data_IF_262386578852
#
_entry.id   IF_262386578852
#
_cell.length_a   1.000
_cell.length_b   1.000
_cell.length_c   1.000
_cell.angle_alpha   90.00
_cell.angle_beta   90.00
_cell.angle_gamma   90.00
#
_symmetry.space_group_name_H-M   'P 1'
#
loop_
_entity.id
_entity.type
_entity.pdbx_description
1 polymer ?
#
# COMPACT_ATOMS: atom_id res chain seq x y z
N UNK A 1 20.78 9.32 -13.05
CA UNK A 1 19.83 8.05 -11.90
C UNK A 1 19.55 8.70 -10.86
N UNK A 2 17.87 8.47 -10.02
CA UNK A 2 17.73 8.78 -9.11
C UNK A 2 18.40 7.25 -8.03
N UNK A 3 19.14 8.45 -6.81
CA UNK A 3 19.60 7.02 -6.22
C UNK A 3 18.70 7.16 -4.59
N UNK A 4 18.25 6.00 -4.37
CA UNK A 4 17.45 5.64 -3.04
C UNK A 4 17.83 4.89 -2.19
N UNK A 5 18.26 5.52 -1.07
CA UNK A 5 19.06 4.71 -0.19
C UNK A 5 18.20 3.95 0.76
N UNK A 6 18.79 2.55 1.30
CA UNK A 6 18.17 1.37 1.47
C UNK A 6 18.59 1.16 3.14
N UNK A 7 17.43 1.45 4.25
CA UNK A 7 17.73 1.47 5.49
C UNK A 7 17.40 -0.10 6.34
N UNK A 8 17.92 -0.37 7.33
CA UNK A 8 17.54 -1.82 7.92
C UNK A 8 16.37 -1.29 8.77
N UNK A 9 16.50 -1.77 9.96
CA UNK A 9 15.34 -2.05 10.86
C UNK A 9 15.92 -0.90 11.94
N UNK A 10 17.38 -0.88 12.16
CA UNK A 10 17.91 -0.36 13.05
C UNK A 10 18.25 1.23 12.31
N UNK A 11 18.25 1.68 11.47
CA UNK A 11 18.23 2.41 10.46
C UNK A 11 19.37 2.96 9.96
N UNK A 12 20.50 1.52 10.24
CA UNK A 12 21.47 2.18 9.25
C UNK A 12 21.29 1.80 7.51
N UNK A 13 22.33 2.62 7.08
CA UNK A 13 21.97 2.52 5.89
C UNK A 13 23.43 1.23 4.89
N UNK A 14 22.25 0.25 4.74
CA UNK A 14 23.14 -0.67 4.19
C UNK A 14 23.02 -1.05 2.89
N UNK A 15 22.40 -0.77 1.60
CA UNK A 15 22.24 -0.37 0.48
C UNK A 15 22.18 0.81 -0.36
N UNK A 16 21.90 0.91 -1.59
CA UNK A 16 21.30 1.99 -2.78
C UNK A 16 20.18 1.22 -3.94
N UNK A 17 19.16 1.76 -4.11
CA UNK A 17 18.54 1.56 -5.47
C UNK A 17 19.10 2.72 -6.24
N UNK A 18 19.54 2.10 -7.25
CA UNK A 18 19.40 3.10 -8.86
C UNK A 18 18.20 3.08 -9.42
N UNK A 19 17.86 4.07 -10.27
CA UNK A 19 16.57 4.32 -10.44
C UNK A 19 17.39 4.96 -11.98
N UNK A 20 17.36 4.17 -13.11
CA UNK A 20 18.00 4.90 -14.13
C UNK A 20 16.61 6.07 -14.83
N UNK A 21 16.79 7.17 -16.15
CA UNK A 21 15.59 7.90 -16.61
C UNK A 21 14.95 6.83 -16.99
N UNK A 22 15.55 5.80 -17.90
CA UNK A 22 14.56 4.50 -18.89
C UNK A 22 13.44 3.79 -17.53
N UNK A 23 13.40 3.91 -16.40
CA UNK A 23 12.94 3.23 -15.50
C UNK A 23 13.59 1.85 -15.12
N UNK A 24 14.81 1.46 -15.51
CA UNK A 24 15.30 0.74 -15.15
C UNK A 24 16.11 0.80 -13.31
N UNK A 25 15.79 -0.72 -12.67
CA UNK A 25 15.92 -0.20 -10.97
C UNK A 25 16.87 -1.34 -10.65
N UNK A 26 18.01 -1.15 -9.91
CA UNK A 26 19.31 -1.45 -9.89
C UNK A 26 19.67 -1.38 -8.51
N UNK A 27 19.91 -2.44 -7.01
CA UNK A 27 20.69 -2.30 -6.24
C UNK A 27 22.34 -2.25 -6.21
N UNK A 28 22.74 -1.62 -5.14
CA UNK A 28 24.30 -2.25 -5.51
C UNK A 28 24.75 -3.67 -5.03
N UNK A 29 25.70 -4.49 -5.82
CA UNK A 29 26.17 -5.91 -5.14
C UNK A 29 26.81 -5.82 -4.22
N UNK A 30 26.37 -7.35 -3.48
CA UNK A 30 26.91 -7.05 -2.34
C UNK A 30 26.09 -6.85 -0.98
N UNK A 31 25.02 -5.56 -0.93
CA UNK A 31 24.05 -4.68 0.02
C UNK A 31 23.50 -5.46 0.34
N UNK A 32 22.60 -5.54 1.60
CA UNK A 32 21.44 -6.23 1.78
C UNK A 32 20.37 -5.78 1.12
N UNK A 33 19.38 -6.14 0.68
CA UNK A 33 17.70 -6.09 0.25
C UNK A 33 16.78 -6.35 0.54
N UNK A 34 16.92 -7.24 1.32
CA UNK A 34 15.98 -7.91 1.93
C UNK A 34 16.07 -7.96 3.65
N UNK A 35 14.51 -7.52 4.12
CA UNK A 35 13.97 -6.46 5.54
C UNK A 35 14.85 -4.62 5.06
N UNK A 36 15.37 -4.73 3.84
CA UNK A 36 15.46 -2.76 4.09
C UNK A 36 14.45 -2.19 3.55
N UNK A 37 14.39 -1.31 3.95
CA UNK A 37 13.13 -0.20 3.33
C UNK A 37 13.81 1.11 3.26
N UNK A 38 13.37 2.00 2.69
CA UNK A 38 13.14 3.20 2.71
C UNK A 38 11.60 4.26 3.06
N UNK A 39 12.00 5.37 3.82
CA UNK A 39 10.53 6.21 4.22
C UNK A 39 10.93 7.49 3.71
N UNK A 40 9.51 7.78 3.37
CA UNK A 40 8.97 8.97 3.01
C UNK A 40 8.49 9.60 4.14
N UNK A 41 9.03 10.53 5.12
CA UNK A 41 8.32 10.98 6.22
C UNK A 41 7.39 11.98 6.20
N UNK A 42 5.80 11.97 6.63
CA UNK A 42 5.21 12.93 6.21
C UNK A 42 4.38 12.99 7.70
N UNK A 43 3.51 13.60 7.74
CA UNK A 43 2.43 14.06 8.75
C UNK A 43 2.05 13.17 9.40
N UNK A 44 2.26 11.91 10.20
CA UNK A 44 1.87 10.95 11.03
C UNK A 44 1.36 11.71 12.43
N UNK A 45 0.15 11.42 12.28
CA UNK A 45 -0.72 11.81 13.65
C UNK A 45 -1.34 10.10 14.18
N UNK A 46 -1.03 10.04 15.94
CA UNK A 46 -1.71 8.62 16.12
C UNK A 46 -3.38 8.31 15.67
N UNK A 47 -3.12 7.44 15.29
CA UNK A 47 -4.72 7.28 15.01
C UNK A 47 -4.64 7.15 13.25
N UNK A 48 -3.70 7.62 12.50
CA UNK A 48 -3.58 7.52 11.17
C UNK A 48 -3.17 6.76 10.08
N UNK A 49 -3.14 7.08 9.19
CA UNK A 49 -2.40 5.20 7.80
C UNK A 49 -1.15 5.49 8.19
N UNK A 50 -0.44 4.29 7.31
CA UNK A 50 0.95 4.45 7.11
C UNK A 50 0.97 3.72 6.28
N UNK A 51 1.13 3.70 5.21
CA UNK A 51 1.25 3.26 3.85
C UNK A 51 2.59 2.47 3.15
N UNK A 52 2.33 0.94 3.09
CA UNK A 52 3.61 0.48 2.31
C UNK A 52 3.43 0.25 1.18
N UNK A 53 4.52 0.59 0.58
CA UNK A 53 4.51 0.36 -1.37
C UNK A 53 5.40 -0.37 -1.69
N UNK A 54 5.43 -1.21 -3.53
CA UNK A 54 6.67 -1.91 -3.34
C UNK A 54 7.44 -0.73 -4.31
N UNK A 55 7.18 -0.06 -5.22
CA UNK A 55 7.84 0.77 -5.70
C UNK A 55 8.08 2.35 -5.41
N UNK A 56 9.47 2.72 -5.83
CA UNK A 56 9.75 4.47 -5.10
C UNK A 56 8.67 5.16 -5.64
N UNK A 57 8.24 5.68 -7.30
CA UNK A 57 7.21 6.29 -7.69
C UNK A 57 5.61 5.75 -7.57
N UNK A 58 5.16 4.99 -6.92
CA UNK A 58 3.84 4.14 -6.26
C UNK A 58 4.11 5.16 -4.76
N UNK A 59 5.10 5.05 -4.17
CA UNK A 59 4.92 5.46 -2.80
C UNK A 59 5.62 6.93 -2.39
N UNK A 60 5.74 7.70 -3.60
CA UNK A 60 5.89 9.28 -3.51
C UNK A 60 4.74 9.69 -4.43
N UNK A 61 4.09 9.15 -5.34
CA UNK A 61 2.42 9.62 -5.81
C UNK A 61 1.79 9.19 -4.13
N UNK A 62 1.67 8.30 -4.07
CA UNK A 62 0.76 8.22 -2.31
C UNK A 62 1.23 8.86 -1.32
N UNK A 63 2.35 9.16 -1.18
CA UNK A 63 3.04 10.53 -0.19
C UNK A 63 2.76 11.95 -0.51
N UNK A 64 2.76 12.21 -1.61
CA UNK A 64 2.62 13.43 -2.36
C UNK A 64 1.11 13.73 -2.15
N UNK A 65 0.29 13.17 -2.54
CA UNK A 65 -1.23 13.45 -2.48
C UNK A 65 -2.04 12.94 -1.12
N UNK A 66 -1.14 11.94 -0.27
CA UNK A 66 -2.02 12.39 1.03
C UNK A 66 -1.34 13.06 2.21
N UNK A 67 -0.02 13.33 1.80
CA UNK A 67 1.11 13.72 2.98
C UNK A 67 1.06 12.85 4.01
N UNK A 68 1.41 11.64 3.78
CA UNK A 68 1.23 10.41 4.97
C UNK A 68 2.78 9.81 4.90
N UNK A 69 3.37 9.47 5.74
CA UNK A 69 3.98 8.47 6.06
C UNK A 69 4.05 7.17 5.04
N UNK A 70 5.34 7.01 4.37
CA UNK A 70 5.39 5.32 3.33
C UNK A 70 6.53 4.69 3.84
N UNK A 71 6.21 3.82 3.81
CA UNK A 71 7.14 2.61 3.53
C UNK A 71 7.79 2.02 2.27
N UNK A 72 8.72 2.56 1.97
CA UNK A 72 9.09 1.79 0.18
C UNK A 72 10.04 0.77 0.21
N UNK A 73 8.93 -0.93 0.03
CA UNK A 73 9.68 -1.83 -0.10
C UNK A 73 10.76 -2.21 -0.92
N UNK A 74 11.08 -1.42 -2.33
CA UNK A 74 11.33 -1.36 -3.33
C UNK A 74 11.61 -3.51 -3.76
N UNK A 75 10.77 -4.30 -3.43
CA UNK A 75 10.53 -5.31 -3.65
C UNK A 75 9.52 -5.72 -3.23
N UNK A 76 8.44 -7.02 -3.81
CA UNK A 76 7.12 -7.68 -2.94
C UNK A 76 7.75 -8.24 -1.80
N UNK A 77 8.78 -9.07 -2.45
CA UNK A 77 9.47 -9.97 -0.80
C UNK A 77 9.63 -9.46 0.14
N UNK A 78 9.90 -8.16 0.04
CA UNK A 78 9.98 -6.80 1.49
C UNK A 78 8.13 -6.99 2.31
N UNK A 79 7.15 -6.92 1.57
CA UNK A 79 5.73 -6.16 1.59
C UNK A 79 5.31 -6.72 3.41
N UNK A 80 6.05 -8.35 3.20
CA UNK A 80 5.56 -9.00 4.69
C UNK A 80 6.14 -8.62 5.70
N UNK A 81 7.57 -8.18 5.81
CA UNK A 81 8.93 -7.89 6.60
C UNK A 81 8.26 -6.58 6.98
N UNK A 82 8.27 -5.50 5.82
CA UNK A 82 7.92 -4.23 6.40
C UNK A 82 6.33 -4.26 6.82
N UNK A 83 5.33 -4.76 6.88
CA UNK A 83 4.26 -4.60 7.76
C UNK A 83 4.25 -5.58 8.61
N UNK A 84 5.17 -6.08 8.87
CA UNK A 84 5.72 -6.64 10.67
C UNK A 84 6.28 -5.44 11.27
N UNK A 85 7.52 -5.04 10.69
CA UNK A 85 8.37 -3.66 10.69
C UNK A 85 7.15 -2.19 11.15
N UNK A 86 6.09 -2.46 10.43
CA UNK A 86 5.12 -1.13 10.32
C UNK A 86 4.31 -1.14 11.57
N UNK A 87 3.57 -2.73 11.91
CA UNK A 87 2.92 -3.29 12.99
C UNK A 87 3.44 -2.68 14.46
N UNK A 88 4.76 -3.21 14.39
CA UNK A 88 5.93 -2.80 15.44
C UNK A 88 6.14 -1.75 16.04
N UNK A 89 6.26 -0.64 14.69
CA UNK A 89 7.39 0.97 15.16
C UNK A 89 5.96 1.60 15.34
N UNK A 90 4.65 1.44 14.40
CA UNK A 90 3.37 2.15 14.79
C UNK A 90 2.21 1.53 14.67
N UNK A 91 2.14 0.88 16.10
CA UNK A 91 0.67 -0.01 16.52
C UNK A 91 -0.26 0.53 16.17
N UNK A 92 -0.42 1.86 16.39
CA UNK A 92 -1.96 2.67 16.50
C UNK A 92 -2.32 3.15 15.10
N UNK A 93 -1.34 2.96 14.18
CA UNK A 93 -1.80 2.93 12.40
C UNK A 93 -2.71 2.06 11.85
N UNK A 94 -3.78 2.77 10.85
CA UNK A 94 -3.72 1.64 10.09
C UNK A 94 -2.96 1.27 9.02
N UNK A 95 -2.46 0.22 8.79
CA UNK A 95 -1.34 -0.16 7.57
C UNK A 95 -2.19 -0.27 6.12
N UNK A 96 -1.70 0.08 5.32
CA UNK A 96 -2.30 0.29 4.23
C UNK A 96 -1.14 -0.40 2.83
N UNK A 97 -1.42 -1.65 2.20
CA UNK A 97 -0.76 -1.93 1.04
C UNK A 97 -1.11 -1.02 0.02
N UNK A 98 -0.56 0.16 -0.70
CA UNK A 98 -0.39 0.43 -2.15
C UNK A 98 -0.04 -0.64 -2.81
N UNK A 99 -0.65 -1.37 -3.56
CA UNK A 99 -0.28 -2.66 -3.79
C UNK A 99 -0.62 -1.98 -6.00
N UNK A 100 0.11 -2.43 -7.05
CA UNK A 100 0.21 -2.56 -8.35
C UNK A 100 -1.01 -3.38 -8.27
N UNK A 101 -1.87 -3.22 -9.82
CA UNK A 101 -2.71 -3.88 -10.12
C UNK A 101 -2.10 -4.69 -11.81
N UNK A 102 -1.86 -5.45 -11.45
CA UNK A 102 -1.25 -6.40 -12.79
C UNK A 102 -1.97 -7.38 -13.06
N UNK A 103 -1.09 -8.22 -14.39
CA UNK A 103 -2.44 -9.33 -15.07
C UNK A 103 -1.99 -10.79 -14.28
N UNK A 104 -0.79 -10.95 -13.33
CA UNK A 104 -0.63 -11.49 -13.21
C UNK A 104 -0.91 -12.39 -11.52
N UNK A 105 -1.48 -10.87 -11.11
CA UNK A 105 -1.95 -10.97 -9.76
C UNK A 105 -0.78 -11.39 -8.23
N UNK A 106 -0.05 -11.01 -8.97
CA UNK A 106 1.41 -11.40 -8.05
C UNK A 106 1.75 -10.34 -6.88
N UNK A 107 1.58 -9.43 -7.50
CA UNK A 107 2.01 -8.60 -6.37
C UNK A 107 0.73 -8.23 -5.56
N UNK A 108 -0.03 -8.13 -6.22
CA UNK A 108 -1.76 -8.02 -4.99
C UNK A 108 -1.77 -9.39 -4.00
N UNK A 109 -1.33 -10.55 -4.97
CA UNK A 109 -1.94 -11.69 -3.80
C UNK A 109 -0.91 -11.46 -2.41
N UNK A 110 0.55 -10.82 -2.90
CA UNK A 110 1.82 -10.96 -2.05
C UNK A 110 1.17 -9.61 -1.27
N UNK A 111 0.34 -8.45 -1.40
CA UNK A 111 0.14 -7.52 -0.59
C UNK A 111 -1.17 -7.78 0.35
N UNK A 112 -1.84 -8.24 -0.40
CA UNK A 112 -3.26 -9.44 0.25
C UNK A 112 -2.95 -10.05 1.97
N UNK A 113 -1.50 -10.88 1.36
CA UNK A 113 -1.22 -11.63 2.23
C UNK A 113 -0.59 -10.85 3.66
N UNK A 114 0.16 -10.06 3.01
CA UNK A 114 0.90 -9.00 4.35
C UNK A 114 -0.34 -8.38 4.90
N UNK A 115 -1.40 -7.36 4.18
CA UNK A 115 -1.82 -7.19 5.03
C UNK A 115 -3.34 -7.94 5.77
N UNK A 116 -3.56 -9.18 5.34
CA UNK A 116 -4.07 -10.22 6.48
C UNK A 116 -3.11 -10.72 7.54
N UNK A 117 -1.68 -10.51 7.36
CA UNK A 117 -1.07 -11.31 8.50
C UNK A 117 -1.31 -10.24 9.68
N UNK A 118 -1.08 -8.86 9.07
CA UNK A 118 -0.89 -7.82 9.77
C UNK A 118 -1.99 -6.64 10.22
N UNK A 119 -3.43 -7.23 9.80
CA UNK A 119 -4.62 -6.54 9.97
C UNK A 119 -4.43 -5.23 9.35
N UNK A 120 -4.03 -5.25 8.01
CA UNK A 120 -4.09 -3.71 7.24
C UNK A 120 -5.40 -4.23 6.11
N UNK A 121 -5.05 -2.83 5.05
CA UNK A 121 -5.95 -3.17 4.26
C UNK A 121 -5.17 -2.85 2.90
N UNK A 122 -5.61 -3.37 1.83
CA UNK A 122 -4.85 -3.10 0.18
C UNK A 122 -5.53 -2.10 -0.35
N UNK A 123 -5.11 -1.34 -0.85
CA UNK A 123 -5.33 -0.29 -2.25
C UNK A 123 -4.74 -0.90 -3.09
N UNK A 124 -5.45 -0.41 -4.33
CA UNK A 124 -5.55 -0.49 -5.71
C UNK A 124 -5.91 0.22 -6.51
N UNK A 125 -4.85 0.90 -7.57
CA UNK A 125 -5.55 2.01 -8.24
C UNK A 125 -6.31 1.62 -9.31
N UNK A 126 -7.16 2.52 -10.04
CA UNK A 126 -8.36 2.30 -10.75
C UNK A 126 -7.96 1.76 -11.94
N UNK A 127 -6.54 1.66 -12.46
CA UNK A 127 -6.22 1.57 -13.71
C UNK A 127 -4.91 0.09 -13.95
N UNK A 128 -5.10 -0.68 -14.96
CA UNK A 128 -3.66 -1.35 -14.67
C UNK A 128 -2.19 -0.58 -14.45
N UNK A 129 -1.38 -1.39 -14.24
CA UNK A 129 -0.31 -0.35 -13.00
C UNK A 129 -0.28 -0.35 -11.90
N UNK A 130 0.31 1.06 -11.69
CA UNK A 130 0.51 1.22 -10.03
C UNK A 130 -0.11 2.84 -10.20
N UNK A 131 -0.03 3.37 -8.78
CA UNK A 131 -0.61 4.54 -8.21
C UNK A 131 -0.16 6.14 -9.14
N UNK A 132 1.06 5.74 -9.58
CA UNK A 132 2.03 6.95 -10.17
C UNK A 132 1.35 6.92 -11.82
N UNK A 133 0.53 5.30 -12.59
CA UNK A 133 0.10 5.42 -13.97
C UNK A 133 -1.36 6.50 -13.43
N UNK A 134 -2.18 5.98 -12.30
CA UNK A 134 -2.88 6.54 -12.43
C UNK A 134 -3.02 7.95 -11.91
N UNK A 135 -2.15 8.68 -11.33
CA UNK A 135 -1.59 10.03 -11.49
C UNK A 135 -1.79 10.73 -12.63
N UNK A 136 -0.70 10.25 -13.68
CA UNK A 136 -0.95 10.52 -15.45
C UNK A 136 -1.54 10.22 -15.49
N UNK A 137 -2.74 9.56 -15.90
CA UNK A 137 -3.77 9.56 -16.32
C UNK A 137 -4.85 10.37 -16.18
N UNK A 138 -5.11 10.68 -14.61
CA UNK A 138 -6.24 11.42 -14.04
C UNK A 138 -5.89 12.84 -13.53
N UNK A 139 -4.57 12.81 -13.21
CA UNK A 139 -4.27 13.92 -12.73
C UNK A 139 -4.35 13.78 -10.83
N UNK A 140 -3.54 14.93 -10.11
CA UNK A 140 -3.98 14.54 -8.53
C UNK A 140 -5.07 14.56 -7.79
N UNK A 141 -6.25 15.62 -8.49
CA UNK A 141 -7.11 14.96 -7.44
C UNK A 141 -8.02 13.85 -7.65
N UNK A 142 -8.54 13.70 -8.70
CA UNK A 142 -9.15 12.40 -9.20
C UNK A 142 -8.10 10.99 -8.17
N UNK A 143 -6.67 10.92 -8.28
CA UNK A 143 -6.02 10.16 -7.73
C UNK A 143 -6.19 10.00 -5.95
N UNK A 144 -6.04 11.21 -6.34
CA UNK A 144 -6.71 11.52 -4.43
C UNK A 144 -7.74 10.49 -3.94
N UNK A 145 -8.33 11.21 -4.54
CA UNK A 145 -10.33 10.59 -4.38
C UNK A 145 -9.86 9.18 -4.34
N UNK A 146 -9.32 8.45 -5.67
CA UNK A 146 -9.77 7.25 -5.81
C UNK A 146 -8.72 6.34 -4.13
N UNK A 147 -7.43 6.80 -4.09
CA UNK A 147 -6.84 6.59 -2.93
C UNK A 147 -7.83 6.23 -1.70
N UNK A 148 -8.36 7.17 -1.90
CA UNK A 148 -9.29 7.56 -0.26
C UNK A 148 -10.26 6.01 -0.27
N UNK A 149 -10.92 6.00 -1.99
CA UNK A 149 -12.18 4.98 -1.79
C UNK A 149 -11.50 4.11 -2.05
N UNK A 150 -10.54 3.84 -2.59
CA UNK A 150 -9.92 1.85 -2.47
C UNK A 150 -9.63 1.85 -0.79
N UNK A 151 -9.51 2.55 0.09
CA UNK A 151 -9.40 1.94 1.50
C UNK A 151 -10.53 2.08 2.44
N UNK A 152 -11.56 2.58 1.77
CA UNK A 152 -12.53 2.54 2.35
C UNK A 152 -13.44 1.44 2.79
N UNK A 153 -14.23 0.85 3.94
CA UNK A 153 -14.75 -0.20 4.27
C UNK A 153 -15.92 -0.13 3.16
N UNK A 154 -16.29 -1.51 2.86
CA UNK A 154 -17.58 -1.35 2.04
C UNK A 154 -18.75 -1.15 2.43
N UNK A 155 -19.42 -0.23 1.87
CA UNK A 155 -20.83 0.24 2.53
C UNK A 155 -21.37 -0.77 3.33
N UNK A 156 -21.45 -0.73 4.63
CA UNK A 156 -22.05 -1.65 5.20
C UNK A 156 -23.33 -1.98 4.41
N UNK A 157 -24.22 -3.15 4.07
CA UNK A 157 -25.09 -3.62 3.76
C UNK A 157 -26.15 -3.85 4.09
N UNK A 158 -27.27 -2.86 3.62
CA UNK A 158 -28.63 -3.02 4.93
C UNK A 158 -28.95 -4.57 5.53
N UNK A 159 -28.48 -5.74 5.14
CA UNK A 159 -28.74 -6.46 5.66
C UNK A 159 -27.62 -7.40 6.71
N UNK A 160 -26.30 -6.65 6.74
CA UNK A 160 -25.36 -7.29 7.34
C UNK A 160 -25.38 -7.07 9.06
N UNK A 161 -26.64 -5.76 9.30
CA UNK A 161 -27.25 -5.63 10.95
C UNK A 161 -28.92 -6.26 10.97
N UNK A 162 -28.95 -7.28 10.10
CA UNK A 162 -29.94 -8.09 9.91
C UNK A 162 -30.37 -9.05 10.96
N UNK A 163 -30.98 -9.12 11.50
CA UNK A 163 -30.84 -10.50 12.07
C UNK A 163 -31.66 -12.04 11.20
N UNK A 164 -30.82 -13.11 11.74
CA UNK A 164 -31.08 -14.38 10.80
C UNK A 164 -33.11 -14.46 10.60
N UNK A 165 -34.04 -13.90 11.53
CA UNK A 165 -35.02 -14.34 11.67
C UNK A 165 -35.58 -12.95 10.70
N UNK A 166 -35.28 -11.78 10.75
CA UNK A 166 -35.65 -10.78 9.83
C UNK A 166 -35.36 -11.04 8.37
N UNK A 167 -34.11 -11.26 7.96
CA UNK A 167 -33.70 -11.54 6.78
C UNK A 167 -34.29 -12.81 6.29
N UNK A 168 -34.88 -13.79 6.71
CA UNK A 168 -35.82 -14.70 6.70
C UNK A 168 -37.03 -14.02 6.49
N UNK A 169 -37.50 -13.24 7.13
CA UNK A 169 -39.09 -12.68 6.96
C UNK A 169 -39.11 -11.90 5.73
N UNK A 170 -38.19 -11.40 5.11
CA UNK A 170 -37.72 -10.77 4.07
C UNK A 170 -38.87 -11.68 2.51
N UNK A 171 -39.30 -11.17 1.03
CA UNK A 171 -39.94 -11.68 0.43
C UNK A 171 -38.91 -12.13 -0.67
N UNK A 172 -38.82 -12.71 -1.53
CA UNK A 172 -37.72 -13.43 -2.88
C UNK A 172 -37.17 -12.36 -3.43
N UNK A 173 -37.88 -11.43 -3.40
CA UNK A 173 -37.93 -9.65 -4.71
C UNK A 173 -37.09 -8.96 -3.73
N UNK A 174 -37.14 -9.12 -2.29
CA UNK A 174 -36.08 -8.07 -1.81
C UNK A 174 -34.83 -8.38 -1.05
N UNK A 175 -35.02 -9.93 -1.22
CA UNK A 175 -33.00 -10.67 -1.42
C UNK A 175 -32.22 -10.55 -2.49
N UNK A 176 -32.31 -9.80 -3.83
CA UNK A 176 -31.91 -10.15 -4.56
C UNK A 176 -31.32 -9.04 -5.24
#
# INVERSE_FOLDING_TARGET
DLVVPLYDDSGELVNLQLISADGRKRTLKGGQVRGTCHILEGQNQAGKRLWIAEGYATALTVHHLTGETVMVALSSVNLLSLASLARQKYPACQIVLAADRDLSGDGQKKAAAAADAWEGVVALPPVFGDWNDAFTQYGGEATRKAIYDAIRPPAESPFDTMSEAEFSAMSTSEKA
#
